data_IF_046672653395
#
_entry.id   IF_046672653395
#
_cell.length_a   1.000
_cell.length_b   1.000
_cell.length_c   1.000
_cell.angle_alpha   90.00
_cell.angle_beta   90.00
_cell.angle_gamma   90.00
#
_symmetry.space_group_name_H-M   'P 1'
#
loop_
_entity.id
_entity.type
_entity.pdbx_description
1 polymer ?
#
# COMPACT_ATOMS: atom_id res chain seq x y z
N UNK A 1 -0.22 -19.13 -32.07
CA UNK A 1 0.42 -20.10 -32.08
C UNK A 1 0.14 -21.53 -33.40
N UNK A 2 -1.12 -21.84 -33.23
CA UNK A 2 -1.68 -22.74 -34.58
C UNK A 2 -1.42 -22.31 -35.93
N UNK A 3 -1.18 -21.25 -35.96
CA UNK A 3 -0.09 -20.94 -37.88
C UNK A 3 1.34 -21.29 -37.94
N UNK A 4 1.69 -21.26 -36.78
CA UNK A 4 3.18 -21.61 -36.15
C UNK A 4 3.60 -22.90 -36.40
N UNK A 5 2.53 -24.18 -35.98
CA UNK A 5 2.17 -25.12 -35.86
C UNK A 5 2.82 -25.27 -34.22
N UNK A 6 2.53 -24.58 -33.33
CA UNK A 6 2.82 -24.69 -31.98
C UNK A 6 1.86 -24.53 -30.62
N UNK A 7 1.66 -25.89 -29.49
CA UNK A 7 0.73 -25.56 -28.84
C UNK A 7 1.39 -24.02 -27.39
N UNK A 8 0.88 -23.68 -27.21
CA UNK A 8 0.50 -22.12 -26.79
C UNK A 8 0.73 -22.78 -25.42
N UNK A 9 -0.73 -24.07 -25.03
CA UNK A 9 -0.23 -24.52 -23.32
C UNK A 9 0.91 -24.79 -22.70
N UNK A 10 1.38 -25.73 -23.68
CA UNK A 10 2.46 -26.16 -23.51
C UNK A 10 3.73 -25.42 -23.38
N UNK A 11 3.83 -24.38 -24.10
CA UNK A 11 4.81 -22.95 -24.11
C UNK A 11 4.79 -22.24 -23.36
N UNK A 12 3.18 -22.06 -22.51
CA UNK A 12 3.05 -21.69 -21.27
C UNK A 12 3.17 -22.06 -19.89
N UNK A 13 3.76 -23.44 -19.91
CA UNK A 13 3.82 -24.42 -19.02
C UNK A 13 4.91 -24.10 -18.93
N UNK A 14 6.27 -24.62 -19.87
CA UNK A 14 7.49 -24.68 -20.49
C UNK A 14 8.11 -22.90 -19.89
N UNK A 15 7.17 -22.12 -20.07
CA UNK A 15 7.45 -21.17 -19.92
C UNK A 15 7.73 -20.14 -18.42
N UNK A 16 7.35 -21.14 -17.32
CA UNK A 16 7.19 -21.02 -15.72
C UNK A 16 7.90 -21.47 -15.62
N UNK A 17 9.33 -22.46 -16.13
CA UNK A 17 10.56 -22.92 -15.29
C UNK A 17 11.65 -22.17 -16.02
N UNK A 18 12.45 -22.13 -15.27
CA UNK A 18 13.73 -21.54 -15.17
C UNK A 18 14.79 -22.29 -16.39
N UNK A 19 15.16 -21.11 -16.97
CA UNK A 19 15.67 -22.04 -18.11
C UNK A 19 15.09 -21.74 -19.37
N UNK A 20 13.82 -21.38 -19.48
CA UNK A 20 13.02 -21.18 -20.96
C UNK A 20 13.24 -20.21 -21.86
N UNK A 21 13.85 -20.65 -22.95
CA UNK A 21 14.10 -19.81 -23.96
C UNK A 21 12.92 -19.41 -25.03
N UNK A 22 12.86 -18.43 -25.50
CA UNK A 22 11.97 -17.92 -26.43
C UNK A 22 11.89 -19.03 -27.48
N UNK A 23 10.82 -19.01 -28.05
CA UNK A 23 10.44 -20.49 -29.35
C UNK A 23 10.35 -19.20 -30.29
N UNK A 24 11.28 -19.24 -31.54
CA UNK A 24 10.76 -18.63 -32.75
C UNK A 24 9.36 -18.81 -33.86
N UNK A 25 8.89 -18.21 -33.78
CA UNK A 25 7.41 -18.36 -34.36
C UNK A 25 7.48 -18.63 -36.04
N UNK A 26 8.36 -17.80 -36.57
CA UNK A 26 8.41 -17.68 -37.94
C UNK A 26 7.32 -16.70 -38.94
N UNK A 27 6.35 -16.05 -37.89
CA UNK A 27 5.38 -15.19 -38.55
C UNK A 27 5.53 -13.86 -38.31
N UNK A 28 5.03 -12.84 -39.38
CA UNK A 28 5.34 -11.40 -39.49
C UNK A 28 3.68 -11.14 -38.40
N UNK A 29 3.68 -10.15 -37.87
CA UNK A 29 2.34 -9.85 -37.36
C UNK A 29 2.48 -8.11 -37.63
N UNK A 30 1.24 -7.86 -37.83
CA UNK A 30 0.89 -6.65 -38.22
C UNK A 30 -0.57 -5.76 -37.42
N UNK A 31 -0.47 -4.87 -36.37
CA UNK A 31 -0.91 -4.25 -35.29
C UNK A 31 -1.65 -2.74 -36.01
N UNK A 32 -2.92 -2.44 -35.74
CA UNK A 32 -3.04 -1.21 -35.96
C UNK A 32 -3.97 -0.47 -34.73
N UNK A 33 -3.70 0.17 -33.95
CA UNK A 33 -4.10 0.69 -32.74
C UNK A 33 -4.60 2.38 -33.01
N UNK A 34 -6.00 2.57 -32.52
CA UNK A 34 -6.94 3.74 -32.87
C UNK A 34 -6.98 4.08 -31.08
N UNK A 35 -6.34 5.33 -30.78
CA UNK A 35 -6.66 5.60 -29.57
C UNK A 35 -7.03 6.63 -29.20
N UNK A 36 -8.35 7.20 -28.43
CA UNK A 36 -8.71 8.32 -28.06
C UNK A 36 -8.14 8.38 -26.33
N UNK A 37 -7.81 9.81 -26.58
CA UNK A 37 -7.21 10.06 -25.02
C UNK A 37 -8.39 11.24 -24.80
N UNK A 38 -8.77 10.78 -23.35
CA UNK A 38 -9.73 11.79 -22.65
C UNK A 38 -8.92 12.36 -21.46
N UNK A 39 -8.58 13.59 -20.94
CA UNK A 39 -8.38 14.38 -20.18
C UNK A 39 -9.49 14.32 -18.87
N UNK A 40 -9.16 14.03 -17.60
CA UNK A 40 -10.07 14.33 -16.65
C UNK A 40 -8.87 14.81 -15.27
N UNK A 41 -10.01 15.31 -14.15
CA UNK A 41 -9.18 16.21 -13.64
C UNK A 41 -9.64 15.80 -12.27
N UNK A 42 -8.76 15.41 -11.00
CA UNK A 42 -8.87 14.56 -10.00
C UNK A 42 -7.63 15.75 -8.84
N UNK A 43 -7.98 14.92 -7.42
CA UNK A 43 -7.24 16.04 -6.50
C UNK A 43 -6.80 14.71 -5.63
N UNK A 44 -5.69 15.07 -5.42
CA UNK A 44 -5.67 14.44 -3.60
C UNK A 44 -6.22 15.58 -2.58
N UNK A 45 -6.23 14.90 -1.45
CA UNK A 45 -6.98 15.35 -0.41
C UNK A 45 -5.66 15.44 0.46
N UNK A 46 -5.71 16.55 1.75
CA UNK A 46 -4.49 16.23 2.40
C UNK A 46 -5.42 17.37 3.75
N UNK A 47 -5.83 16.47 4.90
CA UNK A 47 -5.92 16.76 5.85
C UNK A 47 -4.47 17.29 6.92
N UNK A 48 -4.85 18.25 7.98
CA UNK A 48 -3.20 18.64 8.16
C UNK A 48 -3.96 19.28 9.80
N UNK A 49 -2.93 18.31 10.50
CA UNK A 49 -2.94 18.81 12.18
C UNK A 49 -1.64 19.22 12.54
N UNK A 50 -1.52 20.86 12.55
CA UNK A 50 -0.56 21.55 12.69
C UNK A 50 0.36 21.33 13.82
N UNK A 51 1.62 20.94 14.27
CA UNK A 51 2.14 20.91 15.42
C UNK A 51 2.63 21.72 16.05
N UNK A 52 3.41 21.48 17.29
CA UNK A 52 3.04 22.44 18.51
C UNK A 52 4.67 22.86 18.85
N UNK A 53 5.76 22.23 18.46
CA UNK A 53 7.03 23.16 18.31
C UNK A 53 7.65 23.00 17.28
N UNK A 54 7.19 21.65 16.49
CA UNK A 54 8.00 21.39 15.24
C UNK A 54 7.06 21.45 14.24
N UNK A 55 6.50 22.79 13.97
CA UNK A 55 5.19 22.60 12.68
C UNK A 55 5.73 22.50 11.03
N UNK A 56 7.31 22.76 11.03
CA UNK A 56 7.72 22.44 9.99
C UNK A 56 8.14 20.91 9.76
N UNK A 57 8.35 20.01 10.23
CA UNK A 57 8.69 18.87 10.16
C UNK A 57 7.43 17.64 10.50
N UNK A 58 6.71 16.61 9.47
CA UNK A 58 6.20 16.14 9.11
C UNK A 58 5.84 14.64 9.05
N UNK A 59 4.85 14.34 9.91
CA UNK A 59 4.75 13.07 9.45
C UNK A 59 3.38 12.62 9.10
N UNK A 60 3.58 11.68 7.46
CA UNK A 60 2.49 11.61 6.85
C UNK A 60 1.68 9.95 7.02
N UNK A 61 0.22 9.98 6.48
CA UNK A 61 -0.42 8.91 6.83
C UNK A 61 -1.18 9.25 4.96
N UNK A 62 -0.75 7.97 4.76
CA UNK A 62 -0.96 8.05 3.26
C UNK A 62 -2.36 6.74 3.16
N UNK A 63 -3.54 7.00 2.29
CA UNK A 63 -4.24 5.27 1.67
C UNK A 63 -4.42 6.49 -0.03
N UNK A 64 -4.96 5.72 -0.86
CA UNK A 64 -5.88 6.18 -1.99
C UNK A 64 -7.48 5.82 -1.78
N UNK A 65 -7.97 7.11 -2.41
CA UNK A 65 -9.63 7.19 -2.24
C UNK A 65 -10.44 6.66 -3.36
N UNK A 66 -9.79 6.77 -4.56
CA UNK A 66 -10.26 6.07 -6.06
C UNK A 66 -10.14 4.74 -6.03
N UNK A 67 -10.70 4.08 -6.74
CA UNK A 67 -11.09 2.82 -7.44
C UNK A 67 -11.07 2.63 -8.49
N UNK A 68 -11.41 1.80 -9.48
CA UNK A 68 -12.17 0.99 -10.74
C UNK A 68 -12.98 1.81 -11.53
N UNK A 69 -13.76 1.98 -10.24
CA UNK A 69 -15.45 2.71 -10.87
C UNK A 69 -16.10 1.32 -11.91
N UNK A 70 -16.44 2.14 -12.91
CA UNK A 70 -16.91 0.89 -13.83
C UNK A 70 -16.35 -0.08 -14.59
N UNK A 71 -16.46 -1.34 -14.78
CA UNK A 71 -15.97 -2.33 -14.49
C UNK A 71 -16.48 -3.34 -15.59
N UNK A 72 -15.81 -4.44 -15.95
CA UNK A 72 -16.83 -5.53 -16.77
C UNK A 72 -17.56 -6.02 -15.96
N UNK A 73 -19.14 -6.26 -16.39
CA UNK A 73 -20.10 -6.59 -15.77
C UNK A 73 -20.18 -7.92 -15.07
N UNK A 74 -20.29 -8.37 -13.88
CA UNK A 74 -20.56 -9.31 -13.19
C UNK A 74 -21.61 -10.02 -12.74
N UNK A 75 -22.59 -10.72 -13.32
CA UNK A 75 -24.07 -11.10 -12.58
C UNK A 75 -25.06 -9.62 -12.88
N UNK A 76 -24.49 -8.96 -13.56
CA UNK A 76 -25.43 -7.64 -13.77
C UNK A 76 -24.99 -6.41 -13.26
N UNK A 77 -23.91 -6.76 -12.43
CA UNK A 77 -23.08 -5.89 -11.60
C UNK A 77 -21.68 -5.02 -12.20
N UNK A 78 -21.77 -4.06 -12.94
CA UNK A 78 -20.72 -3.30 -13.62
C UNK A 78 -19.99 -1.98 -13.07
N UNK A 79 -20.60 -2.00 -11.28
CA UNK A 79 -19.25 -0.95 -10.31
C UNK A 79 -18.50 -1.63 -9.30
N UNK A 80 -17.38 -1.29 -9.67
CA UNK A 80 -16.28 -2.13 -8.46
C UNK A 80 -16.23 -0.80 -7.74
N UNK A 81 -16.13 -1.63 -6.32
CA UNK A 81 -16.93 -0.18 -5.34
C UNK A 81 -15.55 -0.22 -4.42
N UNK A 82 -14.20 -1.52 -4.57
CA UNK A 82 -13.05 -1.06 -3.67
C UNK A 82 -13.29 -0.87 -2.73
N UNK A 83 -14.39 -2.01 -1.60
CA UNK A 83 -14.42 -1.89 -0.25
C UNK A 83 -13.39 -2.19 0.79
N UNK A 84 -12.58 -2.82 0.53
CA UNK A 84 -11.35 -3.14 1.08
C UNK A 84 -10.49 -3.00 0.41
N UNK A 85 -10.26 -2.52 -0.82
CA UNK A 85 -9.49 -2.07 -1.66
C UNK A 85 -9.89 -0.29 -2.32
N UNK A 86 -9.90 0.37 -1.84
CA UNK A 86 -9.40 1.18 -0.39
C UNK A 86 -9.92 1.84 0.06
N UNK A 87 -11.07 1.27 0.61
CA UNK A 87 -11.86 2.74 1.25
C UNK A 87 -11.74 2.09 2.84
N UNK A 88 -11.32 1.13 3.21
CA UNK A 88 -10.67 0.37 4.81
C UNK A 88 -9.57 1.59 4.64
N UNK A 89 -8.66 1.60 4.22
CA UNK A 89 -7.32 2.43 4.13
C UNK A 89 -7.74 3.90 4.49
N UNK A 90 -8.68 4.72 3.72
CA UNK A 90 -9.58 5.85 3.55
C UNK A 90 -10.42 6.27 5.40
N UNK A 91 -10.77 5.11 5.58
CA UNK A 91 -11.46 4.79 6.77
C UNK A 91 -10.63 4.83 8.00
N UNK A 92 -9.27 4.32 8.15
CA UNK A 92 -8.13 4.26 8.80
C UNK A 92 -7.76 5.88 8.76
N UNK A 93 -7.50 6.13 7.93
CA UNK A 93 -6.75 7.65 7.63
C UNK A 93 -7.56 8.67 8.70
N UNK A 94 -8.94 8.39 8.33
CA UNK A 94 -10.09 8.86 9.12
C UNK A 94 -10.81 8.98 10.31
N UNK A 95 -10.16 7.91 11.06
CA UNK A 95 -9.99 7.67 12.49
C UNK A 95 -8.48 8.35 12.96
N UNK A 96 -7.48 7.69 12.20
CA UNK A 96 -6.04 8.36 12.44
C UNK A 96 -6.24 9.74 13.20
N UNK A 97 -6.96 10.76 11.69
CA UNK A 97 -7.05 11.74 11.90
C UNK A 97 -7.90 12.36 13.56
N UNK A 98 -9.00 11.49 13.56
CA UNK A 98 -10.06 11.81 14.77
C UNK A 98 -9.31 11.36 16.39
N UNK A 99 -8.15 10.31 16.28
CA UNK A 99 -7.11 9.87 17.18
C UNK A 99 -6.23 10.85 17.48
N UNK A 100 -5.61 11.42 17.07
CA UNK A 100 -4.45 12.30 16.88
C UNK A 100 -5.01 13.71 17.46
N UNK A 101 -6.32 13.73 16.65
CA UNK A 101 -7.63 15.31 17.29
C UNK A 101 -7.50 15.23 19.17
N UNK A 102 -8.27 13.75 19.12
CA UNK A 102 -8.74 13.90 20.76
C UNK A 102 -7.19 13.67 21.78
N UNK A 103 -6.38 13.11 21.09
CA UNK A 103 -5.02 12.99 21.90
C UNK A 103 -4.83 14.01 22.27
N UNK A 104 -4.56 15.47 21.60
CA UNK A 104 -4.40 16.81 21.15
C UNK A 104 -2.98 16.46 20.14
N UNK A 105 -2.51 17.86 19.97
CA UNK A 105 -1.93 18.94 19.20
C UNK A 105 -0.23 17.82 19.72
N UNK A 106 0.35 17.10 18.71
CA UNK A 106 1.43 16.69 18.73
C UNK A 106 2.83 17.88 18.66
N UNK A 107 3.51 17.41 18.63
CA UNK A 107 5.09 18.38 18.63
C UNK A 107 5.35 18.52 17.10
N UNK A 108 5.38 17.76 16.11
CA UNK A 108 4.93 17.85 14.44
C UNK A 108 4.47 17.83 14.01
N UNK A 109 4.02 18.16 12.70
CA UNK A 109 2.75 17.62 11.86
C UNK A 109 2.43 16.88 11.53
N UNK A 110 0.98 16.73 11.82
CA UNK A 110 0.55 15.29 10.97
C UNK A 110 -0.15 15.63 9.93
N UNK A 111 0.22 14.85 8.39
CA UNK A 111 -0.56 15.17 7.27
C UNK A 111 -1.41 13.59 7.04
N UNK A 112 -2.52 13.58 6.86
CA UNK A 112 -3.34 12.58 6.17
C UNK A 112 -3.77 13.26 4.92
N UNK A 113 -2.81 11.87 3.48
CA UNK A 113 -3.01 11.83 2.56
C UNK A 113 -3.90 11.16 1.90
N UNK A 114 -5.16 11.27 1.01
CA UNK A 114 -5.84 10.49 0.39
C UNK A 114 -5.76 10.99 -0.89
N UNK A 115 -4.58 10.07 -1.14
CA UNK A 115 -4.10 9.91 -3.02
C UNK A 115 -5.38 9.49 -4.18
N UNK A 116 -5.26 9.83 -4.91
CA UNK A 116 -6.81 9.71 -6.21
C UNK A 116 -5.53 8.77 -7.27
N UNK A 117 -6.22 8.08 -7.94
CA UNK A 117 -5.76 7.93 -9.46
C UNK A 117 -4.31 6.74 -8.98
N UNK A 118 -4.60 5.77 -7.90
CA UNK A 118 -3.51 4.88 -7.80
C UNK A 118 -3.71 4.01 -8.27
N UNK A 119 -4.90 3.16 -8.60
CA UNK A 119 -5.52 2.09 -9.44
C UNK A 119 -5.39 2.23 -10.83
N UNK A 120 -4.98 3.50 -11.40
CA UNK A 120 -3.92 3.98 -12.54
C UNK A 120 -2.85 4.49 -13.02
N UNK A 121 -1.95 3.59 -11.93
CA UNK A 121 -0.65 3.85 -11.80
C UNK A 121 -0.09 4.85 -10.98
N UNK A 122 -0.42 4.85 -9.85
CA UNK A 122 0.28 5.50 -8.80
C UNK A 122 0.20 6.95 -9.04
N UNK A 123 -1.04 7.96 -9.77
CA UNK A 123 -0.29 8.84 -10.14
C UNK A 123 -1.04 10.31 -9.45
N UNK A 124 -1.94 10.17 -8.46
CA UNK A 124 -1.47 10.97 -7.16
C UNK A 124 -0.27 11.11 -6.80
N UNK A 125 0.28 10.41 -6.36
CA UNK A 125 1.44 9.75 -5.63
C UNK A 125 2.65 10.49 -6.67
N UNK A 126 2.53 10.30 -7.54
CA UNK A 126 3.55 10.65 -8.97
C UNK A 126 3.28 12.21 -8.58
N UNK A 127 2.21 12.78 -8.66
CA UNK A 127 2.27 14.42 -9.11
C UNK A 127 2.24 14.97 -7.38
N UNK A 128 2.50 14.35 -6.41
CA UNK A 128 2.59 14.52 -5.37
C UNK A 128 4.41 14.92 -4.63
N UNK A 129 5.00 13.68 -5.52
CA UNK A 129 6.46 13.59 -5.39
C UNK A 129 6.60 14.61 -6.16
N UNK A 130 6.30 15.24 -7.17
CA UNK A 130 6.87 16.28 -8.22
C UNK A 130 6.19 17.41 -7.82
N UNK A 131 5.14 17.71 -6.93
CA UNK A 131 5.01 19.25 -5.99
C UNK A 131 4.55 19.01 -4.85
N UNK A 132 5.07 18.82 -3.92
CA UNK A 132 5.09 18.58 -2.37
C UNK A 132 4.62 19.39 -1.87
N UNK A 133 3.60 19.41 -1.22
CA UNK A 133 2.88 20.17 0.20
C UNK A 133 3.48 20.02 1.20
N UNK A 134 4.64 19.14 1.30
CA UNK A 134 5.65 19.40 3.02
C UNK A 134 6.79 18.76 1.89
N UNK A 135 8.03 19.28 2.03
CA UNK A 135 8.89 19.36 1.58
C UNK A 135 9.69 17.69 1.95
N UNK A 136 10.35 17.15 1.57
CA UNK A 136 11.04 15.73 1.41
C UNK A 136 11.96 15.95 2.59
N UNK A 137 12.54 16.87 2.58
CA UNK A 137 13.53 17.12 3.80
C UNK A 137 12.44 17.41 5.05
N UNK A 138 11.93 17.90 4.89
CA UNK A 138 11.00 18.22 6.14
C UNK A 138 9.84 16.93 6.46
N UNK A 139 9.54 16.04 5.89
CA UNK A 139 8.98 14.85 5.70
C UNK A 139 10.09 13.88 6.78
N UNK A 140 9.23 13.40 7.96
CA UNK A 140 10.40 12.20 8.57
C UNK A 140 10.04 11.34 8.36
N UNK A 141 8.41 10.84 7.75
CA UNK A 141 7.81 9.46 7.13
C UNK A 141 6.78 9.34 6.87
N UNK A 142 6.59 8.69 6.05
CA UNK A 142 5.55 8.65 5.28
C UNK A 142 4.76 7.00 5.78
N UNK A 143 3.40 6.86 6.33
CA UNK A 143 2.86 5.49 6.58
C UNK A 143 1.51 5.70 5.67
N UNK A 144 1.88 4.25 4.98
CA UNK A 144 0.72 4.48 3.59
C UNK A 144 -0.04 2.82 3.97
N UNK A 145 -1.32 2.88 3.90
CA UNK A 145 -2.26 2.00 3.98
C UNK A 145 -3.37 1.44 2.87
N UNK A 146 -3.03 0.18 2.28
CA UNK A 146 -3.35 0.04 1.31
C UNK A 146 -4.29 -1.74 1.25
N UNK A 147 -5.71 -1.66 2.02
CA UNK A 147 -5.93 -2.49 2.31
C UNK A 147 -5.71 -2.81 3.56
N UNK A 148 -6.99 -2.76 4.59
CA UNK A 148 -7.12 -3.10 6.22
C UNK A 148 -7.91 -4.21 6.44
N UNK A 149 -7.43 -4.99 7.36
CA UNK A 149 -7.89 -6.28 7.44
C UNK A 149 -9.40 -6.51 7.89
N UNK A 150 -10.09 -6.95 7.24
CA UNK A 150 -11.99 -7.24 7.19
C UNK A 150 -12.22 -8.86 7.98
N UNK A 151 -10.68 -9.97 8.12
CA UNK A 151 -11.23 -11.06 8.17
C UNK A 151 -10.84 -11.74 9.75
N UNK A 152 -10.61 -10.83 11.13
CA UNK A 152 -10.48 -10.71 12.66
C UNK A 152 -8.61 -10.95 12.56
N UNK A 153 -8.39 -11.08 14.02
CA UNK A 153 -7.48 -11.15 14.30
C UNK A 153 -6.44 -11.76 13.60
N UNK A 154 -5.11 -11.48 13.91
CA UNK A 154 -3.84 -12.33 13.50
C UNK A 154 -2.54 -12.23 14.53
N UNK A 155 -1.84 -13.52 15.01
CA UNK A 155 -0.76 -13.34 15.58
C UNK A 155 0.50 -12.48 15.17
N UNK A 156 0.51 -12.07 13.60
CA UNK A 156 1.42 -11.50 12.76
C UNK A 156 0.40 -10.30 12.17
N UNK A 157 1.67 -9.59 11.95
CA UNK A 157 1.31 -8.05 10.63
C UNK A 157 2.39 -8.42 9.72
N UNK A 158 2.42 -8.35 8.49
CA UNK A 158 3.45 -8.38 7.36
C UNK A 158 3.64 -7.09 7.35
N UNK A 159 5.31 -6.84 7.00
CA UNK A 159 5.88 -5.08 6.49
C UNK A 159 6.61 -5.58 5.30
N UNK A 160 6.02 -5.21 4.28
CA UNK A 160 6.02 -5.18 2.63
C UNK A 160 7.31 -4.58 2.43
N UNK A 161 8.19 -5.00 1.84
CA UNK A 161 9.65 -4.30 1.76
C UNK A 161 10.76 -4.33 2.62
N UNK A 162 10.25 -5.40 4.06
CA UNK A 162 11.12 -5.45 5.28
C UNK A 162 12.91 -5.01 4.98
N UNK A 163 13.64 -4.58 5.84
CA UNK A 163 15.10 -4.21 6.02
C UNK A 163 15.39 -2.99 5.06
N UNK A 164 14.01 -2.43 4.62
CA UNK A 164 14.66 -1.17 3.65
C UNK A 164 15.78 0.13 4.51
N UNK A 165 13.97 0.24 5.88
CA UNK A 165 14.03 1.69 6.51
C UNK A 165 14.07 1.10 8.21
N UNK A 166 14.55 2.04 9.02
CA UNK A 166 14.00 1.75 10.71
C UNK A 166 13.17 1.99 10.73
N UNK A 167 11.78 2.70 9.88
CA UNK A 167 10.30 2.41 9.85
C UNK A 167 10.08 0.87 10.53
N UNK A 168 10.89 -0.17 9.99
CA UNK A 168 10.14 -1.39 10.30
C UNK A 168 10.62 -2.10 12.02
N UNK A 169 11.56 -1.41 12.31
CA UNK A 169 11.83 -1.43 13.99
C UNK A 169 10.48 -0.81 14.93
N UNK A 170 10.44 0.60 14.33
CA UNK A 170 9.74 1.27 15.08
C UNK A 170 8.19 0.59 15.27
N UNK A 171 7.89 -0.36 14.24
CA UNK A 171 6.52 -1.27 13.75
C UNK A 171 6.96 -2.11 14.29
N UNK A 172 7.51 -3.13 14.50
CA UNK A 172 8.22 -4.31 15.22
C UNK A 172 8.20 -3.90 16.58
N UNK A 173 8.74 -2.67 17.34
CA UNK A 173 8.24 -2.55 18.69
C UNK A 173 6.57 -2.35 18.98
N UNK A 174 6.19 -1.34 17.78
CA UNK A 174 4.52 -1.15 18.40
C UNK A 174 3.64 -2.63 18.40
N UNK A 175 4.09 -3.81 17.30
CA UNK A 175 3.31 -4.81 16.90
C UNK A 175 3.49 -6.33 18.24
N UNK A 176 5.08 -6.15 18.79
CA UNK A 176 5.28 -6.51 19.74
C UNK A 176 4.76 -6.35 20.96
N UNK A 177 4.58 -5.40 21.73
CA UNK A 177 3.46 -4.56 22.67
C UNK A 177 2.30 -5.05 22.21
N UNK A 178 1.53 -5.47 21.19
CA UNK A 178 0.72 -5.72 21.63
C UNK A 178 0.73 -7.44 21.66
N UNK A 179 1.63 -7.82 21.83
CA UNK A 179 1.78 -9.48 21.92
C UNK A 179 2.10 -10.40 20.15
N UNK A 180 2.19 -9.77 19.64
CA UNK A 180 2.21 -9.88 18.05
C UNK A 180 3.84 -10.02 17.45
N UNK A 181 3.85 -10.41 16.38
CA UNK A 181 4.87 -10.36 15.72
C UNK A 181 4.83 -9.74 13.81
N UNK A 182 5.81 -9.55 13.77
CA UNK A 182 6.02 -9.13 12.43
C UNK A 182 6.81 -10.01 11.63
N UNK A 183 6.18 -10.68 10.81
CA UNK A 183 6.89 -11.45 9.12
C UNK A 183 7.54 -10.53 7.71
N UNK A 184 7.79 -11.00 6.98
CA UNK A 184 8.20 -10.18 5.96
C UNK A 184 7.64 -10.58 4.97
N UNK A 185 7.14 -9.82 4.04
CA UNK A 185 6.36 -10.24 2.58
C UNK A 185 6.40 -11.67 2.31
N UNK A 186 5.20 -12.36 2.42
CA UNK A 186 4.91 -13.82 2.02
C UNK A 186 5.37 -14.17 0.80
N UNK A 187 4.84 -13.00 -0.39
CA UNK A 187 5.37 -12.78 -1.93
C UNK A 187 6.10 -11.99 -2.51
N UNK A 188 7.52 -11.62 -1.86
CA UNK A 188 8.12 -10.62 -2.45
C UNK A 188 8.21 -10.75 -3.95
N UNK A 189 8.32 -11.82 -4.48
CA UNK A 189 8.54 -11.98 -5.93
C UNK A 189 7.21 -11.21 -6.58
N UNK A 190 6.38 -10.94 -5.83
CA UNK A 190 4.64 -9.56 -6.71
C UNK A 190 5.60 -8.41 -6.46
N UNK A 191 6.50 -8.03 -6.16
CA UNK A 191 6.86 -7.15 -6.13
C UNK A 191 5.92 -6.20 -5.37
N UNK A 192 5.20 -6.35 -4.14
CA UNK A 192 3.78 -5.10 -3.93
C UNK A 192 4.45 -3.91 -3.12
N UNK A 193 5.47 -3.67 -3.06
CA UNK A 193 6.41 -2.60 -2.58
C UNK A 193 6.69 -1.77 -3.55
N UNK A 194 6.69 -1.71 -4.50
CA UNK A 194 6.83 -1.00 -5.82
C UNK A 194 5.28 -1.16 -6.73
N UNK A 195 3.93 -1.59 -6.26
CA UNK A 195 3.11 -1.24 -6.31
C UNK A 195 2.04 -0.38 -5.84
N UNK A 196 2.18 0.48 -5.31
CA UNK A 196 1.12 1.19 -3.86
C UNK A 196 1.62 2.70 -3.48
N UNK A 197 1.37 3.56 -3.37
CA UNK A 197 1.89 4.72 -3.58
C UNK A 197 2.88 5.00 -2.79
N UNK A 198 2.96 4.80 -1.53
CA UNK A 198 4.26 4.85 -1.00
C UNK A 198 5.66 4.94 -1.52
N UNK A 199 5.68 4.13 -3.27
CA UNK A 199 6.86 4.21 -3.74
C UNK A 199 7.21 5.18 -4.42
N UNK A 200 6.67 6.47 -4.57
CA UNK A 200 6.56 7.87 -4.93
C UNK A 200 7.24 8.52 -3.66
N UNK A 201 6.82 8.77 -2.62
CA UNK A 201 7.76 9.08 -1.70
C UNK A 201 8.73 8.50 -0.52
N UNK A 202 8.83 7.10 -1.07
CA UNK A 202 10.44 6.65 -1.16
C UNK A 202 11.23 7.46 -2.68
N UNK A 203 11.24 7.48 -3.19
CA UNK A 203 11.97 8.03 -4.42
C UNK A 203 12.32 9.24 -4.41
N UNK A 204 11.33 9.82 -3.39
CA UNK A 204 11.64 11.21 -3.48
C UNK A 204 12.34 11.37 -2.04
N UNK A 205 12.88 9.75 -0.92
CA UNK A 205 13.60 9.70 -0.42
C UNK A 205 12.83 10.03 1.11
N UNK A 206 11.88 9.67 1.33
CA UNK A 206 10.99 9.75 2.32
C UNK A 206 11.14 8.63 2.82
N UNK A 207 11.62 8.25 4.11
CA UNK A 207 10.91 6.92 4.59
C UNK A 207 9.97 6.39 5.08
N UNK A 208 9.82 5.18 4.51
CA UNK A 208 8.25 4.75 4.37
C UNK A 208 7.98 3.09 5.20
N UNK A 209 7.07 3.08 5.78
CA UNK A 209 6.27 1.97 6.04
C UNK A 209 4.98 1.69 5.65
N UNK A 210 5.36 0.61 4.92
CA UNK A 210 3.95 0.09 4.15
C UNK A 210 3.57 -1.03 4.71
N UNK A 211 2.52 -1.46 5.60
CA UNK A 211 2.08 -3.16 6.09
C UNK A 211 1.12 -3.92 5.35
N UNK A 212 0.97 -5.04 5.20
CA UNK A 212 0.10 -5.68 4.76
C UNK A 212 -0.63 -6.57 6.19
N UNK A 213 -2.05 -7.39 5.79
CA UNK A 213 -2.24 -8.15 6.97
C UNK A 213 -1.62 -9.55 7.24
N UNK A 214 -1.66 -9.71 8.43
CA UNK A 214 -1.06 -11.23 8.83
C UNK A 214 -2.01 -12.63 8.06
N UNK A 215 -1.22 -13.45 8.06
CA UNK A 215 -2.09 -14.58 7.74
C UNK A 215 -2.47 -15.36 9.04
N UNK A 216 -1.45 -15.41 9.98
CA UNK A 216 -1.67 -16.37 10.96
C UNK A 216 -2.61 -15.88 12.00
N UNK A 217 -3.50 -16.29 11.59
CA UNK A 217 -5.26 -16.08 12.52
C UNK A 217 -5.35 -16.62 13.80
N UNK A 218 -5.93 -15.78 14.46
CA UNK A 218 -6.01 -16.23 16.09
C UNK A 218 -7.01 -17.56 15.61
N UNK A 219 -8.10 -17.47 15.09
CA UNK A 219 -8.60 -18.83 14.66
C UNK A 219 -7.88 -19.70 13.39
N UNK A 220 -8.06 -20.55 13.31
CA UNK A 220 -7.83 -21.13 12.50
C UNK A 220 -6.14 -21.22 11.44
N UNK A 221 -5.41 -20.58 12.08
CA UNK A 221 -4.16 -20.31 12.03
C UNK A 221 -3.92 -19.94 9.81
N UNK A 222 -2.60 -20.04 9.86
CA UNK A 222 -1.90 -19.62 8.85
C UNK A 222 -2.69 -20.02 7.26
N UNK A 223 -2.84 -21.51 7.68
CA UNK A 223 -4.32 -22.36 6.44
C UNK A 223 -5.13 -21.55 6.27
N UNK A 224 -6.19 -20.70 6.88
CA UNK A 224 -7.50 -20.08 7.20
C UNK A 224 -7.26 -18.81 6.54
N UNK A 225 -5.83 -18.01 7.01
CA UNK A 225 -5.72 -16.56 6.41
C UNK A 225 -5.13 -17.08 4.80
N UNK A 226 -3.96 -17.53 4.48
CA UNK A 226 -4.04 -18.16 3.00
C UNK A 226 -5.28 -18.35 2.27
N UNK A 227 -6.21 -19.07 2.92
CA UNK A 227 -7.23 -19.68 1.99
C UNK A 227 -8.23 -18.15 1.63
N UNK A 228 -8.26 -17.38 2.78
CA UNK A 228 -9.02 -15.94 2.97
C UNK A 228 -8.41 -15.37 2.04
N UNK A 229 -7.26 -14.70 2.03
CA UNK A 229 -6.14 -13.85 0.55
C UNK A 229 -6.64 -14.29 -0.52
N UNK A 230 -6.46 -15.43 -1.06
CA UNK A 230 -6.30 -16.67 -1.56
C UNK A 230 -8.10 -16.34 -2.56
N UNK A 231 -8.82 -16.66 -1.33
CA UNK A 231 -10.47 -16.03 -1.94
C UNK A 231 -10.34 -14.88 -2.30
N UNK A 232 -10.38 -14.04 -1.61
CA UNK A 232 -10.14 -12.27 -1.93
C UNK A 232 -9.89 -12.45 -3.54
N UNK A 233 -8.50 -12.50 -3.50
CA UNK A 233 -7.62 -12.02 -4.75
C UNK A 233 -8.43 -13.17 -5.76
N UNK A 234 -9.13 -14.43 -5.92
CA UNK A 234 -9.86 -15.00 -6.65
C UNK A 234 -11.24 -14.26 -6.97
N UNK A 235 -12.30 -13.73 -6.13
CA UNK A 235 -13.36 -13.62 -6.27
C UNK A 235 -13.78 -11.99 -6.02
N UNK A 236 -12.74 -11.61 -5.26
CA UNK A 236 -13.09 -9.64 -5.09
C UNK A 236 -12.42 -8.51 -5.11
N UNK A 237 -11.10 -9.23 -5.34
CA UNK A 237 -9.98 -7.97 -6.19
C UNK A 237 -10.19 -7.57 -6.96
N UNK A 238 -10.51 -6.18 -7.42
CA UNK A 238 -10.67 -5.33 -8.71
C UNK A 238 -11.98 -5.92 -9.33
N UNK A 239 -13.15 -6.46 -8.45
CA UNK A 239 -14.66 -6.94 -8.65
C UNK A 239 -15.74 -5.85 -8.12
N UNK A 240 -16.99 -6.08 -8.87
CA UNK A 240 -17.67 -5.47 -8.67
C UNK A 240 -18.17 -5.94 -6.39
N UNK A 241 -17.65 -7.53 -6.57
CA UNK A 241 -17.79 -8.21 -5.08
C UNK A 241 -16.86 -7.54 -4.03
N UNK A 242 -15.86 -6.76 -4.45
CA UNK A 242 -15.20 -6.12 -3.32
C UNK A 242 -16.44 -4.78 -2.80
N UNK A 243 -16.89 -5.18 -1.93
CA UNK A 243 -17.93 -5.09 -1.26
C UNK A 243 -17.67 -5.15 0.27
N UNK A 244 -18.33 -4.10 1.28
CA UNK A 244 -18.89 -4.25 2.77
C UNK A 244 -20.13 -5.53 3.04
N UNK A 245 -19.42 -6.36 3.73
CA UNK A 245 -20.86 -7.34 4.26
C UNK A 245 -20.81 -7.69 5.74
N UNK A 246 -21.82 -8.34 5.97
CA UNK A 246 -22.44 -8.60 7.14
C UNK A 246 -21.20 -9.54 8.20
N UNK A 247 -20.30 -10.18 7.14
CA UNK A 247 -19.08 -11.02 8.31
C UNK A 247 -18.09 -10.17 8.34
N UNK A 248 -17.81 -8.94 7.53
CA UNK A 248 -16.75 -8.69 8.32
C UNK A 248 -16.24 -8.58 9.85
N UNK A 249 -14.99 -8.79 10.03
CA UNK A 249 -14.57 -8.83 11.62
C UNK A 249 -13.35 -7.85 11.47
N UNK A 250 -13.44 -6.95 11.89
CA UNK A 250 -12.56 -5.50 11.47
C UNK A 250 -11.78 -5.48 12.70
N UNK A 251 -12.02 -6.36 14.19
CA UNK A 251 -10.94 -6.73 14.84
C UNK A 251 -9.40 -6.89 14.72
N UNK A 252 -9.05 -7.31 13.96
CA UNK A 252 -7.75 -7.38 13.27
C UNK A 252 -6.76 -6.06 12.46
N UNK A 253 -7.90 -5.63 11.71
CA UNK A 253 -7.26 -4.41 11.36
C UNK A 253 -7.13 -3.23 12.45
N UNK A 254 -8.00 -3.46 13.29
CA UNK A 254 -7.91 -2.31 14.83
C UNK A 254 -6.97 -2.18 15.34
N UNK A 255 -6.20 -4.05 15.39
CA UNK A 255 -5.11 -3.91 16.07
C UNK A 255 -3.72 -3.56 15.00
N UNK A 256 -4.02 -3.53 13.37
CA UNK A 256 -2.98 -3.03 12.97
C UNK A 256 -3.16 -1.66 12.98
N UNK A 257 -4.10 -0.73 12.75
CA UNK A 257 -4.47 0.58 13.17
C UNK A 257 -3.42 1.11 14.80
N UNK A 258 -3.90 0.35 15.69
CA UNK A 258 -3.11 0.86 16.38
C UNK A 258 -1.57 1.03 16.80
N UNK A 259 -1.30 -0.16 16.22
CA UNK A 259 0.62 -0.48 15.64
C UNK A 259 0.55 1.25 15.11
N UNK A 260 0.05 1.03 14.32
CA UNK A 260 0.62 2.19 12.90
C UNK A 260 -0.05 3.44 13.66
N UNK A 261 -0.90 4.16 14.44
CA UNK A 261 -1.01 5.21 15.17
C UNK A 261 0.08 5.29 16.51
N UNK A 262 0.39 4.28 17.35
CA UNK A 262 1.17 4.21 18.10
C UNK A 262 3.17 4.77 17.02
N UNK A 263 2.88 4.03 16.07
CA UNK A 263 4.50 4.18 15.54
C UNK A 263 4.42 6.42 15.11
N UNK A 264 3.40 6.28 14.50
CA UNK A 264 3.03 7.76 13.80
C UNK A 264 2.94 9.19 15.36
N UNK A 265 2.56 8.26 16.31
CA UNK A 265 2.24 9.42 17.62
C UNK A 265 4.16 9.49 18.52
N UNK A 266 4.86 8.33 18.52
CA UNK A 266 5.84 8.38 18.54
C UNK A 266 6.76 9.47 17.49
N UNK A 267 6.77 9.76 16.43
CA UNK A 267 7.40 10.19 15.71
C UNK A 267 6.74 11.42 15.70
N UNK A 268 5.43 11.90 16.14
CA UNK A 268 5.30 13.01 16.15
C UNK A 268 5.29 13.88 17.40
N UNK A 269 6.13 13.05 18.50
CA UNK A 269 6.17 13.53 19.59
C UNK A 269 7.59 13.90 20.38
N UNK A 270 8.44 13.23 19.41
CA UNK A 270 10.13 13.28 19.14
C UNK A 270 10.53 13.57 18.44
N UNK A 271 12.35 13.41 18.69
CA UNK A 271 13.09 14.33 17.81
C UNK A 271 13.64 13.37 16.85
N UNK A 272 13.35 12.20 16.57
CA UNK A 272 13.56 10.81 15.94
C UNK A 272 13.60 10.91 14.33
N UNK A 273 14.79 10.74 13.48
CA UNK A 273 14.39 10.63 12.29
C UNK A 273 14.95 9.50 11.89
N UNK A 274 13.87 8.21 11.48
CA UNK A 274 14.19 7.20 10.53
C UNK A 274 15.22 7.20 9.74
N UNK A 275 16.16 6.47 9.30
CA UNK A 275 16.57 6.74 8.20
C UNK A 275 16.56 4.94 7.20
N UNK A 276 16.89 5.18 6.19
CA UNK A 276 17.11 4.19 5.07
C UNK A 276 18.33 3.33 5.15
N UNK A 277 18.16 2.39 5.40
CA UNK A 277 19.21 1.35 5.96
C UNK A 277 20.94 1.42 4.59
N UNK A 278 21.61 1.47 4.97
CA UNK A 278 22.82 1.36 4.13
C UNK A 278 22.37 0.81 2.49
N UNK A 279 22.22 -0.61 2.10
CA UNK A 279 21.73 -0.73 1.57
C UNK A 279 20.37 -0.54 0.71
N UNK A 280 20.05 0.43 1.20
CA UNK A 280 18.29 1.11 1.06
C UNK A 280 18.55 1.53 -0.98
N UNK A 281 18.16 1.46 -1.70
CA UNK A 281 18.10 2.14 -3.21
C UNK A 281 17.51 3.56 -3.19
N UNK A 282 16.97 3.67 -1.85
CA UNK A 282 16.45 5.19 -1.63
C UNK A 282 17.30 6.40 -1.03
N UNK A 283 18.02 5.63 -0.42
CA UNK A 283 19.35 6.01 0.90
C UNK A 283 19.62 7.43 -0.42
N UNK A 284 19.96 7.25 -1.53
CA UNK A 284 21.09 8.54 -1.87
C UNK A 284 19.76 9.38 -2.20
N UNK A 285 19.08 9.26 -2.48
CA UNK A 285 17.28 10.37 -2.44
C UNK A 285 17.19 10.98 -1.37
N UNK A 286 17.10 10.45 -0.11
CA UNK A 286 17.58 11.10 1.29
C UNK A 286 18.10 11.88 0.99
N UNK A 287 19.64 11.84 1.14
CA UNK A 287 20.88 12.38 1.73
C UNK A 287 21.03 13.57 0.67
N UNK A 288 20.70 13.39 -0.69
CA UNK A 288 20.09 14.52 -1.56
C UNK A 288 19.20 15.82 -1.15
N UNK A 289 18.01 14.98 -0.58
CA UNK A 289 16.73 16.06 -0.16
C UNK A 289 16.75 16.63 1.19
N UNK A 290 18.24 16.57 2.09
CA UNK A 290 18.62 17.19 3.19
C UNK A 290 19.43 17.68 3.10
N UNK A 291 20.06 18.20 1.67
CA UNK A 291 21.62 18.83 1.52
C UNK A 291 20.57 20.56 1.21
#
# INVERSE_FOLDING_TARGET
>A
FRRANLDFSELKSRAQRRGFRAVRMNLNGSMRLETRAEQRTSYNVIGVLPGTQRPDETIMYSAHWDHLGRCPAIDGDDICNGALDNATGVSALIELARRFHAAGRPQRTVAFVALTAEEQGLLGALYYSQHPVFPARNTVAAINMDGIGNAGRTHDVEIVGIGKSEMDDLFTQAVQAQGRRVTPDSSPEAGYFYRSDHLHFAQIGIPVLYTSNGVDMVEGGTERGNAINAAYVANNYHKPSDEVTDDWDMSGGAEDLEALYAVGRRLADNSEWPQWRANAEFRAAREASRR
#
